data_IF_443923135270
#
_entry.id   IF_443923135270
#
_cell.length_a   1.000
_cell.length_b   1.000
_cell.length_c   1.000
_cell.angle_alpha   90.00
_cell.angle_beta   90.00
_cell.angle_gamma   90.00
#
_symmetry.space_group_name_H-M   'P 1'
#
loop_
_entity.id
_entity.type
_entity.pdbx_description
1 polymer ?
#
# COMPACT_ATOMS: atom_id res chain seq x y z
N UNK A 1 28.45 11.03 19.11
CA UNK A 1 28.12 12.05 18.14
C UNK A 1 28.52 10.67 16.77
N UNK A 2 28.93 9.17 17.35
CA UNK A 2 29.41 8.30 16.42
C UNK A 2 28.55 6.89 16.46
N UNK A 3 27.07 7.30 17.23
CA UNK A 3 26.10 5.96 17.75
C UNK A 3 25.23 6.18 16.31
N UNK A 4 24.41 6.87 16.41
CA UNK A 4 23.04 8.00 15.60
C UNK A 4 23.57 7.23 13.72
N UNK A 5 25.02 7.53 13.27
CA UNK A 5 24.46 6.96 11.80
C UNK A 5 24.52 5.59 11.56
N UNK A 6 24.57 4.56 12.59
CA UNK A 6 24.38 2.86 12.65
C UNK A 6 23.11 2.48 12.49
N UNK A 7 21.95 3.38 12.95
CA UNK A 7 20.50 3.34 13.23
C UNK A 7 19.76 3.84 11.62
N UNK A 8 20.60 4.21 10.99
CA UNK A 8 20.52 4.80 10.02
C UNK A 8 20.24 4.20 8.81
N UNK A 9 21.39 3.37 9.11
CA UNK A 9 21.83 2.36 6.97
C UNK A 9 20.85 1.36 7.49
N UNK A 10 20.51 0.67 8.97
CA UNK A 10 19.48 -0.06 8.73
C UNK A 10 18.27 -0.19 8.35
N UNK A 11 17.37 1.35 8.59
CA UNK A 11 16.16 1.54 8.17
C UNK A 11 15.93 2.05 6.83
N UNK A 12 17.19 2.13 6.09
CA UNK A 12 17.16 2.38 4.84
C UNK A 12 17.00 0.77 3.89
N UNK A 13 18.04 0.06 4.59
CA UNK A 13 18.20 -1.03 3.91
C UNK A 13 16.62 -2.08 4.07
N UNK A 14 16.11 -1.59 5.03
CA UNK A 14 14.88 -2.49 4.92
C UNK A 14 13.63 -2.11 4.28
N UNK A 15 13.69 -0.69 4.12
CA UNK A 15 12.85 0.25 3.12
C UNK A 15 13.12 -0.29 1.49
N UNK A 16 15.01 -0.66 0.91
CA UNK A 16 15.06 -0.93 0.24
C UNK A 16 14.61 -2.28 -0.01
N UNK A 17 14.56 -3.48 0.92
CA UNK A 17 14.08 -4.85 0.66
C UNK A 17 13.31 -4.65 0.12
N UNK A 18 11.96 -3.64 0.94
CA UNK A 18 10.85 -3.94 0.49
C UNK A 18 10.12 -3.68 -0.25
N UNK A 19 10.67 -3.13 -1.48
CA UNK A 19 11.02 -2.49 -2.62
C UNK A 19 10.63 -3.32 -3.56
N UNK A 20 11.92 -3.96 -3.40
CA UNK A 20 12.15 -5.06 -3.76
C UNK A 20 10.94 -6.91 -4.20
N UNK A 21 10.48 -6.47 -3.16
CA UNK A 21 9.61 -7.39 -3.00
C UNK A 21 8.32 -7.46 -4.32
N UNK A 22 7.52 -6.46 -3.98
CA UNK A 22 6.93 -6.63 -5.34
C UNK A 22 6.90 -6.44 -6.63
N UNK A 23 8.11 -6.14 -7.14
CA UNK A 23 8.99 -6.03 -8.50
C UNK A 23 8.93 -8.02 -8.51
N UNK A 24 8.17 -8.42 -9.04
CA UNK A 24 7.90 -9.63 -9.69
C UNK A 24 9.55 -10.30 -10.61
N UNK A 25 10.18 -11.13 -9.90
CA UNK A 25 10.81 -11.60 -10.48
C UNK A 25 10.80 -12.40 -11.88
N UNK A 26 11.56 -11.95 -13.12
CA UNK A 26 11.19 -12.01 -14.46
C UNK A 26 11.90 -13.59 -14.78
N UNK A 27 10.66 -14.42 -14.83
CA UNK A 27 10.69 -16.23 -15.23
C UNK A 27 11.49 -16.30 -16.26
N UNK A 28 12.62 -16.90 -15.74
CA UNK A 28 13.67 -16.98 -17.06
C UNK A 28 12.95 -18.61 -18.28
N UNK A 29 13.08 -18.11 -19.36
CA UNK A 29 12.91 -19.46 -20.56
C UNK A 29 13.29 -20.19 -20.91
N UNK A 30 13.49 -21.67 -20.15
CA UNK A 30 13.90 -22.54 -20.68
C UNK A 30 13.39 -22.93 -21.91
N UNK A 31 14.47 -23.20 -23.42
CA UNK A 31 14.55 -23.59 -24.24
C UNK A 31 14.26 -24.82 -24.43
N UNK A 32 13.26 -25.49 -25.52
CA UNK A 32 13.46 -26.34 -26.11
C UNK A 32 12.35 -26.47 -27.25
N UNK A 33 12.79 -26.78 -28.37
CA UNK A 33 12.87 -27.35 -29.66
C UNK A 33 11.13 -27.55 -30.44
N UNK A 34 11.20 -26.89 -31.58
CA UNK A 34 10.66 -27.33 -33.02
C UNK A 34 9.65 -28.46 -33.15
N UNK A 35 8.55 -28.17 -33.44
CA UNK A 35 7.57 -28.93 -34.24
C UNK A 35 6.06 -28.20 -34.88
N UNK A 36 6.33 -28.15 -35.96
CA UNK A 36 5.01 -28.15 -36.72
C UNK A 36 3.72 -27.37 -36.68
N UNK A 37 3.15 -26.27 -37.71
CA UNK A 37 2.42 -25.92 -38.12
C UNK A 37 0.88 -26.59 -38.08
N UNK A 38 -0.35 -25.71 -38.19
CA UNK A 38 -1.06 -25.79 -38.35
C UNK A 38 -2.05 -24.59 -37.51
N UNK A 39 -3.31 -23.87 -38.32
CA UNK A 39 -3.79 -22.65 -38.98
C UNK A 39 -4.53 -22.33 -37.68
N UNK A 40 -4.66 -20.70 -37.60
CA UNK A 40 -5.45 -19.86 -36.58
C UNK A 40 -6.85 -19.70 -37.17
N UNK A 41 -7.74 -19.55 -35.74
CA UNK A 41 -8.37 -18.25 -36.34
C UNK A 41 -8.45 -17.02 -35.29
N UNK A 42 -8.08 -15.79 -36.05
CA UNK A 42 -8.83 -14.62 -35.63
C UNK A 42 -8.28 -14.61 -33.90
N UNK A 43 -8.27 -13.50 -33.09
CA UNK A 43 -8.01 -12.40 -32.87
C UNK A 43 -8.98 -12.01 -31.71
N UNK A 44 -8.27 -12.38 -30.35
CA UNK A 44 -8.53 -11.24 -29.59
C UNK A 44 -7.30 -9.71 -29.26
N UNK A 45 -6.93 -9.38 -29.51
CA UNK A 45 -6.01 -8.20 -29.01
C UNK A 45 -6.10 -7.97 -27.87
N UNK A 46 -4.60 -8.95 -27.16
CA UNK A 46 -4.65 -8.32 -25.40
C UNK A 46 -4.38 -7.08 -25.68
N UNK A 47 -4.61 -6.35 -25.33
CA UNK A 47 -4.37 -4.59 -25.14
C UNK A 47 -4.28 -4.77 -23.54
N UNK A 48 -3.30 -5.14 -22.95
CA UNK A 48 -2.91 -4.91 -21.88
C UNK A 48 -2.01 -3.75 -22.13
N UNK A 49 -2.62 -2.16 -21.41
CA UNK A 49 -1.34 -1.25 -21.81
C UNK A 49 0.06 -1.95 -20.74
N UNK A 50 1.04 -1.84 -22.01
CA UNK A 50 2.35 -1.64 -21.14
C UNK A 50 2.16 -0.82 -20.03
N UNK A 51 2.85 -1.29 -18.56
CA UNK A 51 2.63 -0.44 -17.27
C UNK A 51 3.99 -0.18 -17.89
N UNK A 52 4.04 1.43 -18.03
CA UNK A 52 5.43 2.04 -17.91
C UNK A 52 5.57 2.27 -16.36
N UNK A 53 6.96 1.93 -16.38
CA UNK A 53 7.45 1.75 -14.71
C UNK A 53 7.32 3.28 -14.45
N UNK A 54 6.76 3.03 -12.79
CA UNK A 54 6.73 4.66 -12.57
C UNK A 54 7.98 5.47 -12.75
N UNK A 55 7.93 6.38 -13.00
CA UNK A 55 8.96 7.40 -13.17
C UNK A 55 9.60 7.54 -12.04
N UNK A 56 11.10 6.58 -11.99
CA UNK A 56 11.88 6.82 -10.64
C UNK A 56 13.20 8.20 -10.63
N UNK A 57 12.36 9.62 -10.68
CA UNK A 57 12.87 10.86 -10.81
C UNK A 57 14.16 10.45 -10.06
N UNK A 58 14.25 9.98 -9.04
CA UNK A 58 15.59 9.63 -8.40
C UNK A 58 16.69 8.86 -8.86
N UNK A 59 16.40 8.02 -9.84
CA UNK A 59 17.30 6.71 -10.44
C UNK A 59 17.31 7.54 -12.06
N UNK A 60 16.61 8.89 -12.61
CA UNK A 60 16.69 9.84 -13.69
C UNK A 60 17.85 11.03 -13.66
N UNK A 61 18.30 11.07 -12.39
CA UNK A 61 19.08 12.53 -11.74
C UNK A 61 17.76 13.53 -11.86
N UNK A 62 16.19 13.25 -11.88
CA UNK A 62 15.93 14.47 -12.45
C UNK A 62 15.13 14.76 -11.24
N UNK A 63 16.02 15.10 -10.19
CA UNK A 63 14.92 15.46 -9.33
C UNK A 63 15.17 17.02 -9.32
N UNK A 64 14.26 17.71 -9.43
CA UNK A 64 13.86 19.54 -10.01
C UNK A 64 14.92 20.49 -9.08
N UNK A 65 15.00 19.86 -7.67
CA UNK A 65 15.77 20.55 -7.20
C UNK A 65 17.00 20.44 -6.61
N UNK A 66 17.10 19.59 -7.09
CA UNK A 66 18.47 19.21 -6.47
C UNK A 66 20.16 20.11 -6.70
N UNK A 67 20.17 20.85 -7.58
CA UNK A 67 20.95 21.72 -8.00
C UNK A 67 20.82 23.30 -8.62
N UNK A 68 19.25 23.76 -7.69
CA UNK A 68 18.53 24.54 -8.04
C UNK A 68 19.33 25.71 -7.30
N UNK A 69 20.27 26.58 -8.00
CA UNK A 69 20.37 27.73 -7.34
C UNK A 69 19.80 29.12 -6.60
N UNK A 70 19.91 29.50 -6.18
CA UNK A 70 19.24 30.98 -5.48
C UNK A 70 19.28 31.94 -6.45
N UNK A 71 17.97 31.91 -7.09
CA UNK A 71 17.86 33.33 -7.86
C UNK A 71 18.65 34.91 -7.69
N UNK A 72 18.70 35.51 -8.36
CA UNK A 72 19.55 37.10 -8.07
C UNK A 72 18.13 37.91 -7.04
N UNK A 73 18.75 38.56 -6.27
CA UNK A 73 18.07 38.84 -5.06
C UNK A 73 17.15 40.14 -5.91
N UNK A 74 17.88 40.98 -6.87
CA UNK A 74 17.18 41.87 -7.59
C UNK A 74 15.84 41.17 -8.94
N UNK A 75 16.25 39.95 -8.69
CA UNK A 75 15.10 39.75 -9.49
C UNK A 75 13.89 39.23 -8.79
N UNK A 76 13.73 40.32 -7.76
CA UNK A 76 12.18 40.20 -6.83
C UNK A 76 11.84 41.29 -6.12
N UNK A 77 10.86 42.21 -6.13
CA UNK A 77 10.40 43.53 -5.77
C UNK A 77 9.86 42.29 -4.10
N UNK A 78 10.68 43.34 -3.15
CA UNK A 78 9.97 42.71 -2.01
C UNK A 78 9.97 44.19 -0.52
N UNK A 79 9.21 44.17 -0.22
CA UNK A 79 8.95 44.94 1.11
C UNK A 79 9.09 44.60 2.42
N UNK A 80 9.61 45.30 3.67
CA UNK A 80 10.57 44.97 4.77
C UNK A 80 8.97 45.13 5.55
N UNK A 81 8.96 43.84 6.18
CA UNK A 81 7.85 43.76 7.53
C UNK A 81 8.94 43.78 8.62
N UNK A 82 7.79 43.50 10.01
CA UNK A 82 8.81 43.50 11.49
C UNK A 82 9.29 41.71 11.67
N UNK A 83 8.77 41.06 10.76
CA UNK A 83 9.26 39.90 10.98
C UNK A 83 10.21 39.25 9.81
N UNK A 84 10.52 39.60 8.69
CA UNK A 84 11.01 39.67 7.67
C UNK A 84 10.60 40.18 6.44
N UNK A 85 11.24 39.97 5.33
CA UNK A 85 10.81 40.38 3.61
C UNK A 85 9.65 39.77 3.65
N UNK A 86 9.30 40.45 2.55
CA UNK A 86 7.67 40.04 1.77
C UNK A 86 7.74 40.47 0.42
N UNK A 87 7.85 39.12 -0.49
CA UNK A 87 7.93 39.08 -2.25
C UNK A 87 6.79 39.35 -2.31
N UNK A 88 6.87 40.53 -2.54
CA UNK A 88 5.64 41.55 -3.97
C UNK A 88 5.78 41.12 -5.27
N UNK A 89 7.04 40.84 -5.89
CA UNK A 89 6.75 40.68 -7.42
C UNK A 89 8.37 39.70 -7.82
N UNK A 90 7.79 39.36 -8.45
CA UNK A 90 9.16 38.48 -9.16
C UNK A 90 8.76 39.15 -11.00
N UNK A 91 10.27 39.68 -10.83
CA UNK A 91 10.51 40.70 -12.02
C UNK A 91 11.68 40.11 -12.85
N UNK A 92 12.15 38.99 -12.98
CA UNK A 92 13.46 38.11 -13.07
C UNK A 92 12.76 37.41 -14.58
N UNK A 93 13.36 36.73 -15.32
CA UNK A 93 12.79 35.94 -16.66
C UNK A 93 13.90 34.29 -16.72
N UNK A 94 13.89 34.13 -15.23
CA UNK A 94 14.57 32.87 -14.97
C UNK A 94 13.08 31.64 -15.40
N UNK A 95 13.43 30.37 -16.52
CA UNK A 95 12.71 29.17 -16.32
C UNK A 95 12.71 28.20 -14.76
N UNK A 96 13.55 28.51 -14.35
CA UNK A 96 14.01 27.93 -12.30
C UNK A 96 14.32 29.29 -11.55
N UNK A 97 13.17 29.09 -10.55
CA UNK A 97 13.31 30.06 -9.90
C UNK A 97 13.40 29.64 -8.29
N UNK A 98 14.58 29.73 -7.47
CA UNK A 98 14.66 29.85 -5.80
C UNK A 98 14.21 31.10 -5.54
N UNK A 99 13.83 31.16 -4.66
CA UNK A 99 13.82 32.53 -4.00
C UNK A 99 14.24 32.45 -3.19
N UNK A 100 15.74 33.53 -2.89
CA UNK A 100 16.73 33.30 -1.51
C UNK A 100 15.61 33.47 -0.58
N UNK A 101 16.58 32.58 0.75
CA UNK A 101 16.28 32.19 1.82
C UNK A 101 15.91 33.12 2.68
N UNK A 102 17.03 34.65 2.10
CA UNK A 102 17.55 35.90 2.91
C UNK A 102 17.43 36.79 1.38
N UNK A 103 16.83 38.30 1.64
CA UNK A 103 16.84 39.04 0.67
C UNK A 103 17.35 40.80 1.32
N UNK A 104 18.33 40.89 1.55
CA UNK A 104 19.19 42.28 1.97
C UNK A 104 19.46 41.85 3.67
N UNK A 105 19.86 40.58 3.84
CA UNK A 105 19.68 40.22 5.23
C UNK A 105 18.88 39.71 5.69
N UNK A 106 17.76 39.83 5.45
CA UNK A 106 16.70 39.59 6.38
C UNK A 106 16.16 38.40 5.68
N UNK A 107 15.43 37.35 6.33
CA UNK A 107 14.74 35.87 6.37
C UNK A 107 13.02 36.15 4.82
N UNK A 108 12.87 35.73 3.78
CA UNK A 108 11.87 35.74 3.04
C UNK A 108 11.07 35.26 4.49
N UNK A 109 9.79 36.15 4.60
CA UNK A 109 8.58 34.95 5.39
C UNK A 109 7.48 35.21 4.85
N UNK A 110 7.03 36.17 4.04
CA UNK A 110 5.64 36.48 2.97
C UNK A 110 5.78 36.61 2.10
N UNK A 111 4.90 35.85 0.85
CA UNK A 111 4.74 36.41 -0.30
C UNK A 111 3.13 37.33 -0.66
N UNK A 112 3.27 38.13 -1.10
CA UNK A 112 2.02 39.21 -1.51
C UNK A 112 0.90 38.47 -2.41
N UNK A 113 0.04 38.54 -2.59
CA UNK A 113 -0.91 38.75 -3.44
C UNK A 113 -0.77 38.86 -4.46
N UNK A 114 -0.85 37.76 -5.82
CA UNK A 114 -0.32 37.51 -7.56
C UNK A 114 1.05 37.69 -7.49
N UNK A 115 2.11 37.57 -6.72
CA UNK A 115 3.92 38.02 -6.71
C UNK A 115 4.28 37.22 -8.04
N UNK A 116 3.45 36.44 -8.66
CA UNK A 116 4.23 35.30 -9.56
C UNK A 116 3.32 35.27 -10.80
N UNK A 117 2.37 36.11 -10.50
CA UNK A 117 1.13 36.30 -11.89
C UNK A 117 1.63 35.92 -13.17
N UNK A 118 0.74 35.51 -14.00
CA UNK A 118 1.11 35.36 -15.27
C UNK A 118 2.43 35.34 -15.68
N UNK A 119 3.91 34.78 -14.87
CA UNK A 119 4.92 34.44 -15.22
C UNK A 119 4.68 33.01 -16.21
N UNK A 120 4.69 32.82 -17.35
CA UNK A 120 4.28 31.66 -17.97
C UNK A 120 5.09 31.14 -18.66
N UNK A 121 6.28 31.32 -18.01
CA UNK A 121 7.76 30.48 -18.50
C UNK A 121 8.35 29.97 -17.66
N UNK A 122 8.16 30.53 -16.09
CA UNK A 122 8.37 29.52 -15.23
C UNK A 122 7.89 27.98 -15.09
N UNK A 123 9.17 27.29 -14.90
CA UNK A 123 9.23 25.76 -14.86
C UNK A 123 9.29 25.03 -13.96
N UNK A 124 10.10 25.44 -13.15
CA UNK A 124 10.36 25.08 -11.17
C UNK A 124 9.94 26.13 -10.50
N UNK A 125 9.34 26.34 -9.37
CA UNK A 125 9.56 26.93 -8.03
C UNK A 125 9.64 26.57 -7.01
N UNK A 126 10.95 27.17 -6.42
CA UNK A 126 11.38 27.00 -5.20
C UNK A 126 10.91 28.18 -4.28
N UNK A 127 9.84 27.76 -3.09
CA UNK A 127 9.38 28.57 -1.96
C UNK A 127 10.51 28.43 -0.93
N UNK A 128 11.16 29.51 -0.13
CA UNK A 128 11.91 28.92 0.68
C UNK A 128 10.98 28.13 1.84
N UNK A 129 11.47 27.14 3.06
CA UNK A 129 11.04 26.72 4.07
C UNK A 129 10.33 27.93 5.25
N UNK A 130 10.97 29.35 5.36
CA UNK A 130 10.64 30.16 6.06
C UNK A 130 9.19 30.73 5.88
N UNK A 131 9.08 30.80 4.50
CA UNK A 131 7.68 31.44 4.28
C UNK A 131 6.64 30.64 5.35
N UNK A 132 5.68 31.34 5.80
CA UNK A 132 4.51 30.99 6.39
C UNK A 132 3.23 32.02 6.34
N UNK A 133 3.65 32.84 5.41
CA UNK A 133 2.41 33.84 4.90
C UNK A 133 2.25 33.77 3.54
N UNK A 134 1.26 33.69 3.02
CA UNK A 134 0.78 33.33 1.46
C UNK A 134 -0.75 33.89 1.09
N UNK A 135 -0.34 35.15 0.18
CA UNK A 135 -1.07 35.83 -0.27
C UNK A 135 -2.04 34.67 -1.22
N UNK A 136 -3.26 35.34 -1.84
CA UNK A 136 -4.13 34.77 -2.91
C UNK A 136 -3.57 34.87 -4.25
N UNK A 137 -3.57 33.53 -4.84
CA UNK A 137 -3.61 33.43 -6.18
C UNK A 137 -2.15 34.03 -6.64
N UNK A 138 -0.89 33.57 -5.95
CA UNK A 138 0.31 33.81 -5.95
C UNK A 138 0.99 33.53 -7.45
N UNK A 139 0.47 31.97 -7.47
CA UNK A 139 0.73 31.40 -9.07
C UNK A 139 -0.32 31.52 -10.17
N UNK A 140 -1.25 32.13 -10.15
CA UNK A 140 -2.55 32.14 -11.34
C UNK A 140 -1.82 32.66 -12.49
N UNK A 141 -1.67 32.25 -13.71
CA UNK A 141 -1.15 32.51 -14.71
C UNK A 141 0.20 31.72 -15.11
N UNK A 142 0.72 30.76 -14.11
CA UNK A 142 1.91 30.30 -14.53
C UNK A 142 2.16 28.66 -15.54
N UNK A 143 1.25 29.16 -16.60
CA UNK A 143 1.28 27.65 -17.51
C UNK A 143 2.14 27.27 -17.71
N UNK A 144 3.74 27.16 -17.58
CA UNK A 144 4.64 26.26 -17.53
C UNK A 144 5.03 25.80 -16.71
N UNK A 145 4.38 26.02 -15.49
CA UNK A 145 5.29 25.71 -13.81
C UNK A 145 4.62 24.41 -13.27
N UNK A 146 5.57 23.00 -13.95
CA UNK A 146 5.28 21.54 -13.41
C UNK A 146 6.09 21.04 -11.67
N UNK A 147 7.38 21.99 -11.62
CA UNK A 147 7.88 21.34 -10.21
C UNK A 147 7.63 22.51 -9.64
N UNK A 148 6.91 22.48 -8.53
CA UNK A 148 6.74 23.23 -6.98
C UNK A 148 7.58 22.51 -5.74
N UNK A 149 8.03 23.52 -5.17
CA UNK A 149 8.87 23.04 -4.14
C UNK A 149 7.94 24.65 -2.55
N UNK A 150 7.09 24.02 -1.71
CA UNK A 150 6.69 25.21 -1.01
C UNK A 150 5.82 24.82 -0.05
N UNK A 151 6.64 25.40 1.30
CA UNK A 151 5.59 25.64 2.68
C UNK A 151 3.96 25.62 2.37
N UNK A 152 3.15 24.99 2.76
CA UNK A 152 1.53 25.05 3.16
C UNK A 152 1.31 26.22 4.11
N UNK A 153 0.10 27.01 3.21
CA UNK A 153 -0.13 28.29 4.22
C UNK A 153 -0.61 27.80 5.69
N UNK A 154 -0.01 28.60 6.85
CA UNK A 154 -0.40 27.95 7.71
C UNK A 154 -1.53 28.65 8.50
N UNK A 155 -2.24 29.72 7.53
CA UNK A 155 -3.87 29.97 8.13
C UNK A 155 -5.03 29.21 7.99
N UNK A 156 -5.51 29.17 9.00
CA UNK A 156 -7.04 28.45 8.65
C UNK A 156 -8.06 28.74 7.68
N UNK A 157 -8.68 27.89 7.44
CA UNK A 157 -8.84 27.97 6.27
C UNK A 157 -8.49 28.31 4.85
N UNK A 158 -7.53 28.19 4.48
CA UNK A 158 -6.19 28.51 3.38
C UNK A 158 -5.22 27.27 3.06
N UNK A 159 -5.42 26.16 3.84
CA UNK A 159 -4.29 25.19 3.97
C UNK A 159 -4.47 24.27 2.93
N UNK A 160 -4.85 24.61 1.74
CA UNK A 160 -4.57 23.45 0.56
C UNK A 160 -4.14 24.45 -0.95
N UNK A 161 -3.65 23.59 -1.29
CA UNK A 161 -2.78 23.85 -2.62
C UNK A 161 -3.23 24.61 -3.24
N UNK A 162 -4.29 24.65 -3.89
CA UNK A 162 -4.99 25.52 -5.16
C UNK A 162 -5.29 27.03 -4.69
N UNK A 163 -5.46 27.68 -3.08
CA UNK A 163 -4.76 29.01 -2.68
C UNK A 163 -3.84 29.51 -3.16
N UNK A 164 -2.82 29.17 -3.75
CA UNK A 164 -1.92 29.44 -4.28
C UNK A 164 -2.08 29.85 -5.49
N UNK A 165 -3.08 29.28 -6.34
CA UNK A 165 -3.50 29.64 -7.74
C UNK A 165 -4.77 30.03 -7.88
N UNK A 166 -5.33 31.00 -6.54
CA UNK A 166 -6.42 31.78 -6.71
C UNK A 166 -7.68 30.54 -6.62
N UNK A 167 -7.78 29.55 -6.18
CA UNK A 167 -8.81 28.95 -5.39
C UNK A 167 -9.17 29.40 -4.30
N UNK A 168 -10.68 29.75 -4.11
CA UNK A 168 -11.76 30.07 -3.06
C UNK A 168 -11.92 29.22 -1.64
N UNK A 169 -11.61 27.54 -2.02
CA UNK A 169 -12.10 26.79 -1.65
C UNK A 169 -11.20 25.11 -1.72
N UNK A 170 -10.66 24.66 -0.49
CA UNK A 170 -10.58 23.12 -1.41
C UNK A 170 -11.41 22.54 -2.65
N UNK A 171 -12.93 22.61 -2.77
CA UNK A 171 -13.28 22.14 -2.89
C UNK A 171 -13.18 22.35 -4.59
N UNK A 172 -12.64 23.69 -5.25
CA UNK A 172 -12.15 24.09 -6.03
C UNK A 172 -10.51 24.00 -6.16
N UNK A 173 -10.26 23.25 -5.41
CA UNK A 173 -8.64 22.82 -6.00
C UNK A 173 -8.19 22.67 -7.26
N UNK A 174 -9.17 22.04 -8.19
CA UNK A 174 -8.89 21.09 -9.63
C UNK A 174 -8.44 22.99 -10.69
N UNK A 175 -7.93 23.57 -10.00
CA UNK A 175 -7.78 25.07 -10.90
C UNK A 175 -6.91 24.66 -11.98
N UNK A 176 -7.26 25.29 -13.22
CA UNK A 176 -6.19 24.81 -14.66
C UNK A 176 -4.95 25.28 -14.73
N UNK A 177 -4.09 26.19 -13.75
CA UNK A 177 -2.85 26.55 -13.70
C UNK A 177 -2.19 25.35 -12.95
N UNK A 178 -3.17 25.36 -11.78
CA UNK A 178 -2.79 23.91 -10.93
C UNK A 178 -2.53 22.39 -11.76
N UNK A 179 -2.90 22.07 -12.04
CA UNK A 179 -3.37 20.99 -13.48
C UNK A 179 -2.08 20.42 -14.55
N UNK A 180 -1.23 21.41 -14.16
CA UNK A 180 0.39 21.13 -14.71
C UNK A 180 1.38 20.67 -13.71
N UNK A 181 1.11 20.56 -12.49
CA UNK A 181 2.18 20.56 -11.61
C UNK A 181 1.98 19.12 -11.25
N UNK A 182 2.94 18.26 -11.90
CA UNK A 182 3.21 17.02 -11.89
C UNK A 182 4.37 16.53 -11.02
N UNK A 183 5.43 17.17 -10.11
CA UNK A 183 6.03 17.32 -8.96
C UNK A 183 5.96 18.44 -7.68
N UNK A 184 5.46 17.67 -6.90
CA UNK A 184 5.41 18.51 -5.44
C UNK A 184 6.52 18.28 -4.20
N UNK A 185 6.99 19.30 -3.94
CA UNK A 185 7.40 19.08 -2.69
C UNK A 185 7.13 19.97 -1.62
N UNK A 186 6.62 19.45 -0.30
CA UNK A 186 6.22 20.22 1.13
C UNK A 186 7.43 20.53 1.75
N UNK A 187 7.38 21.77 1.52
CA UNK A 187 8.72 22.55 2.87
C UNK A 187 7.89 22.95 4.04
N UNK A 188 9.27 22.84 5.07
CA UNK A 188 8.69 23.68 6.15
C UNK A 188 9.03 21.92 7.28
N UNK A 189 8.64 22.48 8.76
CA UNK A 189 8.27 21.11 9.06
C UNK A 189 6.96 20.92 9.86
N UNK A 190 6.64 21.09 8.65
CA UNK A 190 4.85 20.50 9.36
C UNK A 190 4.65 18.67 9.53
N UNK A 191 3.70 18.88 11.08
CA UNK A 191 3.85 17.37 11.91
C UNK A 191 2.51 16.80 11.17
N UNK A 192 2.01 17.41 10.45
CA UNK A 192 0.45 17.01 9.52
C UNK A 192 0.59 17.69 8.53
N UNK A 193 -0.23 16.83 6.72
CA UNK A 193 -0.81 17.40 6.47
C UNK A 193 -2.22 17.83 6.47
N UNK A 194 -2.71 18.86 6.53
CA UNK A 194 -4.13 19.93 6.55
C UNK A 194 -5.05 18.42 5.70
N UNK A 195 -6.23 18.66 6.29
CA UNK A 195 -7.37 17.84 5.63
C UNK A 195 -7.49 18.47 4.66
N UNK A 196 -8.05 17.95 3.62
CA UNK A 196 -8.13 18.49 1.81
C UNK A 196 -6.86 19.22 1.03
N UNK A 197 -5.69 19.06 2.15
CA UNK A 197 -4.80 19.90 1.45
C UNK A 197 -4.42 19.70 0.06
N UNK A 198 -4.60 18.49 -0.69
CA UNK A 198 -4.45 18.07 -1.89
C UNK A 198 -5.47 17.91 -2.81
N UNK A 199 -6.57 17.89 -1.91
CA UNK A 199 -7.70 17.52 -3.01
C UNK A 199 -8.25 17.76 -4.12
N UNK A 200 -8.34 16.69 -4.92
CA UNK A 200 -8.68 16.86 -6.20
C UNK A 200 -7.17 17.59 -7.13
N UNK A 201 -6.27 17.26 -6.66
CA UNK A 201 -5.30 17.77 -7.49
C UNK A 201 -4.82 16.48 -8.41
N UNK A 202 -5.49 16.45 -9.56
CA UNK A 202 -5.45 15.18 -10.30
C UNK A 202 -4.33 14.92 -11.17
N UNK A 203 -3.81 16.01 -11.64
CA UNK A 203 -2.21 15.65 -12.09
C UNK A 203 -1.01 15.36 -11.29
N UNK A 204 -1.42 15.43 -10.03
CA UNK A 204 -0.08 15.28 -9.47
C UNK A 204 0.48 13.73 -9.31
N UNK A 205 1.69 14.04 -10.29
CA UNK A 205 2.12 12.30 -10.20
C UNK A 205 3.14 11.59 -8.92
N UNK A 206 4.19 13.22 -8.69
CA UNK A 206 5.41 12.62 -7.39
C UNK A 206 4.34 13.99 -6.27
N UNK A 207 4.29 13.16 -5.30
CA UNK A 207 4.71 14.19 -3.72
C UNK A 207 5.63 13.89 -2.88
N UNK A 208 6.54 14.86 -2.30
CA UNK A 208 7.24 14.54 -1.70
C UNK A 208 6.66 15.02 0.08
N UNK A 209 6.62 14.53 0.98
CA UNK A 209 6.73 14.60 2.43
C UNK A 209 7.68 14.89 3.46
N UNK A 210 7.73 16.06 3.92
CA UNK A 210 9.07 16.17 4.53
C UNK A 210 9.13 14.86 5.66
N UNK A 211 9.73 13.80 6.67
CA UNK A 211 10.07 13.32 7.72
C UNK A 211 9.40 13.73 8.91
N UNK A 212 9.06 14.69 9.20
CA UNK A 212 8.34 15.33 9.95
C UNK A 212 6.99 15.04 10.04
N UNK A 213 6.64 14.54 9.03
CA UNK A 213 4.70 14.43 8.23
C UNK A 213 4.71 13.11 9.25
N UNK A 214 3.89 13.46 10.28
CA UNK A 214 3.33 12.20 10.59
C UNK A 214 2.31 11.46 10.98
N UNK A 215 1.00 12.76 10.68
CA UNK A 215 0.01 12.10 10.12
C UNK A 215 -0.58 13.05 9.00
N UNK A 216 -1.63 12.46 8.16
CA UNK A 216 -2.22 12.92 6.39
C UNK A 216 -3.53 13.15 7.10
N UNK A 217 -3.74 14.13 7.11
CA UNK A 217 -6.08 14.80 7.30
C UNK A 217 -6.45 14.40 6.64
N UNK A 218 -8.02 14.15 7.28
CA UNK A 218 -8.79 13.79 5.91
C UNK A 218 -8.85 14.22 4.51
N UNK A 219 -9.18 13.61 3.71
CA UNK A 219 -9.39 13.05 2.52
C UNK A 219 -8.24 14.47 1.91
N UNK A 220 -7.14 14.41 2.41
CA UNK A 220 -5.76 15.40 2.17
C UNK A 220 -5.48 14.88 0.82
N UNK A 221 -5.18 13.89 0.07
CA UNK A 221 -5.15 13.57 -1.44
C UNK A 221 -6.14 12.61 -2.12
N UNK A 222 -7.40 13.02 -1.98
CA UNK A 222 -8.62 12.25 -2.16
C UNK A 222 -8.50 12.72 -3.92
N UNK A 223 -8.55 12.02 -4.83
CA UNK A 223 -8.77 12.09 -5.81
C UNK A 223 -7.51 12.80 -7.00
N UNK A 224 -6.84 12.50 -6.22
CA UNK A 224 -5.30 12.12 -6.59
C UNK A 224 -5.16 11.43 -7.94
N UNK A 225 -5.67 11.57 -9.08
CA UNK A 225 -5.82 10.52 -9.66
C UNK A 225 -4.56 9.64 -10.46
N UNK A 226 -3.89 10.93 -10.48
CA UNK A 226 -2.39 10.63 -11.22
C UNK A 226 -0.75 10.17 -10.71
N UNK A 227 -1.35 10.08 -9.02
CA UNK A 227 -0.44 10.00 -7.68
C UNK A 227 -0.34 8.83 -8.24
N UNK A 228 1.27 8.65 -8.44
CA UNK A 228 2.11 7.46 -8.55
C UNK A 228 3.16 7.24 -7.45
N UNK A 229 3.89 8.23 -6.93
CA UNK A 229 4.52 8.35 -5.88
C UNK A 229 4.25 9.27 -4.74
N UNK A 230 4.25 8.72 -3.02
CA UNK A 230 4.51 9.49 -2.63
C UNK A 230 4.93 9.03 -0.66
N UNK A 231 5.88 9.43 -0.58
CA UNK A 231 6.83 9.04 0.98
C UNK A 231 5.64 9.56 1.77
N UNK A 232 5.46 7.91 2.24
CA UNK A 232 4.36 7.59 3.73
C UNK A 232 5.68 7.16 5.04
N UNK A 233 6.54 6.87 4.70
CA UNK A 233 7.59 6.09 5.47
C UNK A 233 7.46 6.54 7.27
N UNK A 234 7.29 7.56 7.61
CA UNK A 234 7.11 8.18 8.40
C UNK A 234 5.82 8.67 8.88
N UNK A 235 5.09 8.68 8.16
CA UNK A 235 3.46 8.68 8.44
C UNK A 235 2.82 7.69 9.78
N UNK A 236 2.09 7.83 10.61
CA UNK A 236 1.57 7.55 11.96
C UNK A 236 -0.23 7.31 12.11
N UNK A 237 -0.42 8.51 11.45
CA UNK A 237 -2.03 8.36 11.17
C UNK A 237 -2.12 9.28 9.78
N UNK A 238 -3.77 8.20 9.29
CA UNK A 238 -4.08 8.32 8.17
C UNK A 238 -5.55 8.84 8.44
N UNK A 239 -6.16 9.76 7.69
CA UNK A 239 -7.34 10.28 7.81
C UNK A 239 -8.64 9.77 7.35
N UNK A 240 -9.54 9.84 7.41
CA UNK A 240 -11.20 9.19 6.66
C UNK A 240 -10.59 9.68 5.31
N UNK A 241 -10.80 8.74 3.92
CA UNK A 241 -10.50 9.07 3.08
C UNK A 241 -9.16 9.42 2.42
N UNK A 242 -8.31 9.65 3.34
CA UNK A 242 -7.55 10.29 2.65
C UNK A 242 -6.47 10.21 1.28
N UNK A 243 -6.56 8.73 0.81
CA UNK A 243 -5.89 9.11 -0.80
C UNK A 243 -7.08 8.34 -1.44
N UNK A 244 -8.45 8.37 -0.79
CA UNK A 244 -9.30 7.79 -1.49
C UNK A 244 -9.70 8.24 -3.27
N UNK A 245 -9.87 7.24 -4.15
CA UNK A 245 -9.54 7.67 -5.60
C UNK A 245 -8.19 8.40 -6.15
N UNK A 246 -6.62 8.06 -5.72
CA UNK A 246 -5.56 7.72 -5.83
C UNK A 246 -5.58 6.46 -7.20
N UNK A 247 -5.77 6.52 -8.33
CA UNK A 247 -6.23 5.28 -9.50
C UNK A 247 -4.45 5.14 -9.93
N UNK A 248 -3.85 5.87 -9.81
CA UNK A 248 -2.55 5.44 -10.29
C UNK A 248 -1.52 4.81 -9.46
N UNK A 249 -2.01 4.93 -8.26
CA UNK A 249 -1.47 4.68 -7.10
C UNK A 249 -0.74 2.83 -7.05
N UNK A 250 0.01 2.15 -7.29
CA UNK A 250 0.48 1.09 -7.48
C UNK A 250 0.74 1.03 -6.36
N UNK A 251 1.32 1.29 -5.66
CA UNK A 251 2.22 0.48 -4.25
C UNK A 251 1.93 1.68 -2.97
N UNK A 252 1.56 1.23 -2.06
CA UNK A 252 1.28 1.62 -0.64
C UNK A 252 2.52 0.91 0.24
N UNK A 253 3.22 2.03 1.12
CA UNK A 253 3.72 1.42 2.45
C UNK A 253 3.84 2.20 3.56
N UNK A 254 3.26 1.56 4.77
CA UNK A 254 2.64 2.29 5.81
C UNK A 254 3.78 2.20 6.78
N UNK A 255 4.72 1.88 6.96
CA UNK A 255 5.32 0.87 7.97
C UNK A 255 5.70 1.53 9.86
N UNK A 256 5.23 2.63 9.23
CA UNK A 256 5.33 3.47 10.57
C UNK A 256 3.77 3.59 11.12
N UNK A 257 2.64 3.09 10.91
CA UNK A 257 1.34 3.20 11.14
C UNK A 257 0.98 2.92 11.84
N UNK A 258 0.19 3.81 12.97
CA UNK A 258 -0.31 3.35 14.09
C UNK A 258 -2.12 3.54 14.21
N UNK A 259 -2.54 4.34 13.29
CA UNK A 259 -4.16 4.34 12.59
C UNK A 259 -4.39 4.66 11.57
N UNK A 260 -5.24 4.21 10.94
CA UNK A 260 -6.05 4.54 9.18
C UNK A 260 -7.55 4.65 9.72
N UNK A 261 -8.14 5.77 8.79
CA UNK A 261 -8.96 6.22 8.78
C UNK A 261 -10.00 5.31 7.57
N UNK A 262 -11.22 5.09 8.24
CA UNK A 262 -11.96 4.53 6.99
C UNK A 262 -11.59 5.00 5.74
N UNK A 263 -12.30 4.32 4.54
CA UNK A 263 -12.21 4.07 2.81
C UNK A 263 -10.65 5.05 2.85
N UNK A 264 -9.60 5.30 3.62
CA UNK A 264 -8.53 5.88 2.96
C UNK A 264 -7.68 5.65 1.74
N UNK A 265 -7.72 4.06 1.53
CA UNK A 265 -7.46 4.07 0.49
C UNK A 265 -9.12 3.32 -1.11
N UNK A 266 -10.08 3.97 -0.52
CA UNK A 266 -10.99 3.70 -0.99
C UNK A 266 -10.85 3.83 -2.90
N UNK A 267 -11.48 3.00 -3.55
CA UNK A 267 -11.38 3.19 -5.48
C UNK A 267 -10.06 3.49 -5.98
N UNK A 268 -8.28 3.06 -4.84
CA UNK A 268 -7.69 2.87 -5.56
C UNK A 268 -7.42 2.02 -6.24
N UNK A 269 -7.90 1.90 -7.94
CA UNK A 269 -8.21 1.14 -8.14
C UNK A 269 -6.51 0.12 -8.88
N UNK A 270 -5.45 1.26 -9.41
CA UNK A 270 -4.61 0.74 -9.41
C UNK A 270 -3.91 0.00 -8.16
N UNK A 271 -3.81 -0.25 -7.03
CA UNK A 271 -3.01 -0.62 -6.35
C UNK A 271 -2.98 -2.08 -6.38
N UNK A 272 -1.73 -2.58 -6.37
CA UNK A 272 -1.30 -3.57 -6.31
C UNK A 272 -0.42 -4.51 -5.17
N UNK A 273 0.43 -3.71 -5.10
CA UNK A 273 0.95 -3.61 -3.25
C UNK A 273 1.08 -3.10 -2.31
N UNK A 274 0.62 -3.53 -1.05
CA UNK A 274 0.09 -2.73 0.67
C UNK A 274 1.28 -3.50 1.04
N UNK A 275 1.35 -2.43 2.54
CA UNK A 275 2.79 -2.69 3.17
C UNK A 275 2.17 -1.91 4.37
N UNK A 276 1.56 -2.69 5.52
CA UNK A 276 1.07 -2.25 6.93
C UNK A 276 1.67 -3.03 8.22
N UNK A 277 2.06 -2.62 8.70
CA UNK A 277 2.06 -3.19 10.62
C UNK A 277 0.88 -4.10 10.52
N UNK A 278 -0.35 -3.81 9.96
CA UNK A 278 -1.53 -4.32 11.15
C UNK A 278 -2.91 -4.29 9.90
N UNK A 279 -3.60 -5.66 9.56
CA UNK A 279 -4.72 -5.21 8.98
C UNK A 279 -6.10 -4.93 9.57
N UNK A 280 -6.32 -3.63 9.40
CA UNK A 280 -7.68 -2.63 9.69
C UNK A 280 -7.14 -1.11 10.11
N UNK A 281 -8.40 -0.96 10.99
CA UNK A 281 -7.90 0.85 11.42
C UNK A 281 -6.47 0.86 12.76
N UNK A 282 -6.28 -0.16 13.26
CA UNK A 282 -5.92 -0.45 14.32
C UNK A 282 -5.37 -1.24 14.99
N UNK A 283 -4.08 -1.58 15.69
CA UNK A 283 -3.82 -2.85 16.44
C UNK A 283 -5.27 -3.31 16.91
N UNK A 284 -5.97 -2.85 17.57
CA UNK A 284 -7.00 -2.83 18.57
C UNK A 284 -8.69 -3.17 18.20
N UNK A 285 -8.93 -2.02 16.98
CA UNK A 285 -9.85 -2.02 16.56
C UNK A 285 -10.17 -1.92 14.68
N UNK A 286 -11.21 -2.35 14.54
CA UNK A 286 -11.69 -2.56 12.97
C UNK A 286 -10.86 -3.32 12.64
N UNK A 287 -10.21 -4.87 13.01
CA UNK A 287 -9.18 -5.42 12.84
C UNK A 287 -9.25 -5.98 11.32
N UNK A 288 -10.03 -5.00 10.22
CA UNK A 288 -9.78 -6.14 9.19
C UNK A 288 -9.58 -4.93 7.69
N UNK A 289 -9.19 -5.73 6.44
CA UNK A 289 -8.51 -5.24 5.69
C UNK A 289 -9.80 -4.26 4.92
N UNK A 290 -10.79 -4.51 5.17
CA UNK A 290 -11.63 -3.86 4.33
C UNK A 290 -12.04 -2.94 4.33
N UNK A 291 -11.78 -2.17 5.86
CA UNK A 291 -11.62 -0.35 6.80
C UNK A 291 -11.12 0.20 5.71
N UNK A 292 -10.06 -0.39 5.37
CA UNK A 292 -9.13 0.39 4.27
C UNK A 292 -9.88 1.13 2.85
N UNK A 293 -11.10 0.40 2.39
CA UNK A 293 -11.62 0.30 1.30
C UNK A 293 -12.90 0.99 1.07
N UNK A 294 -13.55 0.84 2.92
CA UNK A 294 -14.61 1.76 2.82
C UNK A 294 -16.39 0.58 3.86
N UNK A 295 -15.30 -0.24 4.14
CA UNK A 295 -16.35 -1.66 4.67
C UNK A 295 -16.60 -0.93 6.23
N UNK A 296 -17.58 -1.30 6.71
CA UNK A 296 -18.25 -0.50 7.98
C UNK A 296 -17.95 -1.99 9.17
N UNK A 297 -18.13 -3.36 7.94
CA UNK A 297 -18.03 -4.51 8.79
C UNK A 297 -17.20 -5.30 7.71
N UNK A 298 -16.88 -6.69 8.29
CA UNK A 298 -15.79 -7.64 7.50
C UNK A 298 -16.17 -7.69 6.70
N UNK A 299 -17.69 -8.37 6.64
CA UNK A 299 -18.42 -8.89 5.38
C UNK A 299 -18.92 -8.03 4.37
N UNK A 300 -18.91 -6.75 4.81
CA UNK A 300 -19.47 -5.85 3.42
C UNK A 300 -17.97 -5.56 2.62
N UNK A 301 -17.04 -5.96 3.16
CA UNK A 301 -15.64 -5.86 2.49
C UNK A 301 -15.81 -6.48 0.98
N UNK A 302 -16.68 -7.30 0.82
CA UNK A 302 -16.70 -8.20 -0.50
C UNK A 302 -17.37 -7.27 -1.83
N UNK A 303 -16.51 -7.20 -3.16
CA UNK A 303 -16.20 -6.12 -3.36
C UNK A 303 -15.91 -4.62 -3.04
N UNK A 304 -15.35 -4.41 -2.38
CA UNK A 304 -14.79 -3.16 -2.50
C UNK A 304 -13.08 -2.56 -2.69
N UNK A 305 -12.82 -4.36 -2.28
CA UNK A 305 -10.80 -4.43 -2.70
C UNK A 305 -10.58 -4.44 -4.29
N UNK A 306 -9.29 -3.18 -4.31
CA UNK A 306 -9.18 -3.59 -5.89
C UNK A 306 -8.59 -4.41 -6.30
N UNK A 307 -9.42 -4.39 -8.15
CA UNK A 307 -9.44 -5.73 -8.77
C UNK A 307 -8.16 -5.85 -8.86
N UNK A 308 -7.32 -4.91 -8.71
CA UNK A 308 -5.80 -5.12 -9.18
C UNK A 308 -4.75 -5.38 -7.62
N UNK A 309 -5.28 -5.88 -6.49
CA UNK A 309 -4.51 -5.89 -5.58
C UNK A 309 -3.79 -7.12 -5.54
N UNK A 310 -2.60 -7.41 -5.31
CA UNK A 310 -2.01 -8.88 -5.49
C UNK A 310 -1.07 -9.59 -4.35
N UNK A 311 -0.55 -8.19 -3.65
CA UNK A 311 0.13 -8.73 -2.34
C UNK A 311 -0.71 -8.00 -1.13
N UNK A 312 -0.23 -7.94 -0.37
CA UNK A 312 -0.16 -7.62 1.02
C UNK A 312 0.85 -8.02 2.19
N UNK A 313 1.22 -7.23 2.31
CA UNK A 313 2.66 -7.58 3.77
C UNK A 313 2.14 -6.57 4.72
N UNK A 314 2.30 -7.95 5.96
CA UNK A 314 1.89 -7.21 7.56
C UNK A 314 3.24 -7.37 8.10
N UNK A 315 3.56 -6.24 8.14
CA UNK A 315 4.69 -5.96 8.83
C UNK A 315 5.24 -6.15 10.42
N UNK A 316 3.71 -5.73 10.94
CA UNK A 316 4.04 -6.25 12.87
C UNK A 316 3.03 -7.83 12.77
N UNK A 317 3.90 -7.97 13.77
CA UNK A 317 3.42 -9.40 14.04
C UNK A 317 2.78 -9.49 15.34
N UNK A 318 3.02 -8.50 16.28
CA UNK A 318 3.04 -8.88 17.78
C UNK A 318 0.76 -8.85 17.88
N UNK A 319 0.49 -8.69 17.21
CA UNK A 319 -1.34 -8.95 17.41
C UNK A 319 -1.73 -10.26 16.52
N UNK A 320 -2.19 -11.14 17.13
CA UNK A 320 -3.22 -11.93 16.49
C UNK A 320 -3.95 -11.64 15.05
N UNK A 321 -3.54 -12.43 13.96
CA UNK A 321 -4.40 -12.24 13.22
C UNK A 321 -6.01 -12.15 13.72
N UNK A 322 -6.78 -11.24 13.20
CA UNK A 322 -8.12 -10.96 14.19
C UNK A 322 -9.07 -11.92 13.12
N UNK A 323 -10.32 -12.35 13.75
CA UNK A 323 -11.09 -13.03 13.23
C UNK A 323 -11.74 -11.78 11.25
N UNK A 324 -11.75 -12.53 10.74
CA UNK A 324 -12.40 -11.90 9.45
C UNK A 324 -11.31 -10.96 8.37
N UNK A 325 -10.22 -11.14 8.95
CA UNK A 325 -9.40 -9.88 8.94
C UNK A 325 -9.06 -9.82 7.29
N UNK A 326 -9.14 -10.56 6.21
CA UNK A 326 -8.72 -10.56 4.83
C UNK A 326 -10.08 -11.09 4.55
N UNK A 327 -11.21 -11.11 5.15
CA UNK A 327 -12.58 -12.26 4.47
C UNK A 327 -12.69 -11.66 3.03
N UNK A 328 -12.86 -12.35 2.15
CA UNK A 328 -13.29 -12.52 0.76
C UNK A 328 -12.02 -11.45 0.22
N UNK A 329 -11.31 -11.04 0.26
CA UNK A 329 -10.43 -10.54 -0.52
C UNK A 329 -9.71 -10.85 -1.40
N UNK A 330 -8.99 -9.99 -2.54
CA UNK A 330 -8.88 -10.32 -3.98
C UNK A 330 -7.22 -10.40 -4.33
N UNK A 331 -6.41 -10.80 -2.90
CA UNK A 331 -4.97 -10.20 -3.52
C UNK A 331 -4.56 -12.02 -3.32
N UNK A 332 -3.19 -11.90 -3.90
CA UNK A 332 -2.68 -12.95 -4.48
C UNK A 332 -2.03 -13.95 -3.54
N UNK A 333 -1.29 -13.17 -3.03
CA UNK A 333 -0.18 -13.29 -1.84
C UNK A 333 -0.65 -12.72 -0.42
N UNK A 334 0.01 -12.85 0.85
CA UNK A 334 0.32 -12.83 2.18
C UNK A 334 0.96 -13.14 2.71
N UNK A 335 2.00 -12.32 3.25
CA UNK A 335 2.60 -12.09 3.85
C UNK A 335 2.37 -11.66 5.45
N UNK A 336 2.21 -12.79 6.88
CA UNK A 336 1.86 -12.57 7.51
C UNK A 336 3.33 -11.98 8.77
N UNK A 337 3.11 -11.14 9.34
CA UNK A 337 4.21 -10.66 10.39
C UNK A 337 4.75 -11.69 11.34
N UNK A 338 5.66 -11.21 11.52
CA UNK A 338 6.67 -12.72 12.62
C UNK A 338 5.96 -12.49 13.91
N UNK A 339 5.49 -11.71 14.57
CA UNK A 339 4.77 -11.97 15.85
C UNK A 339 3.55 -12.50 16.30
N UNK A 340 2.78 -12.27 15.03
CA UNK A 340 1.61 -13.60 15.40
C UNK A 340 1.63 -14.79 15.33
N UNK A 341 0.69 -14.78 16.57
CA UNK A 341 0.56 -16.13 17.02
C UNK A 341 -0.85 -17.20 16.98
N UNK A 342 -1.65 -16.42 16.12
CA UNK A 342 -2.86 -17.14 15.42
C UNK A 342 -3.30 -16.63 14.56
N UNK A 343 -4.19 -17.43 13.80
CA UNK A 343 -5.36 -17.14 12.55
C UNK A 343 -6.24 -17.22 13.08
N UNK A 344 -6.71 -16.15 12.93
CA UNK A 344 -9.00 -15.92 13.42
C UNK A 344 -9.60 -16.89 12.70
N UNK A 345 -10.45 -16.53 13.04
CA UNK A 345 -12.27 -17.37 12.39
C UNK A 345 -12.01 -16.38 10.99
N UNK A 346 -12.57 -17.40 9.81
CA UNK A 346 -12.49 -16.83 8.67
C UNK A 346 -11.36 -15.63 8.51
N UNK A 347 -10.53 -15.90 8.91
CA UNK A 347 -9.44 -14.71 8.67
C UNK A 347 -9.43 -14.16 7.24
N UNK A 348 -9.08 -15.77 6.66
CA UNK A 348 -8.92 -15.69 4.78
C UNK A 348 -10.00 -16.31 4.24
N UNK A 349 -11.42 -16.37 4.70
CA UNK A 349 -12.47 -17.19 4.27
C UNK A 349 -12.92 -16.25 3.01
N UNK A 350 -13.09 -17.00 2.17
CA UNK A 350 -13.58 -16.73 0.60
C UNK A 350 -12.68 -15.60 -0.15
N UNK A 351 -10.88 -15.84 0.48
CA UNK A 351 -10.15 -15.24 -0.99
C UNK A 351 -10.10 -16.18 -1.58
N UNK A 352 -10.70 -16.07 -2.45
CA UNK A 352 -10.82 -16.94 -3.96
C UNK A 352 -9.87 -16.91 -5.06
N UNK A 353 -8.76 -15.85 -4.80
CA UNK A 353 -7.43 -15.72 -5.58
C UNK A 353 -6.33 -15.94 -4.93
N UNK A 354 -6.18 -15.98 -3.36
CA UNK A 354 -5.33 -16.25 -2.83
C UNK A 354 -4.49 -17.92 -2.95
N UNK A 355 -3.44 -17.48 -3.50
CA UNK A 355 -2.47 -18.66 -4.01
C UNK A 355 -1.45 -18.98 -2.91
N UNK A 356 -1.10 -17.84 -2.38
CA UNK A 356 0.42 -18.10 -1.14
C UNK A 356 -0.28 -17.22 -0.19
N UNK A 357 0.31 -17.93 1.06
CA UNK A 357 0.30 -17.32 2.08
C UNK A 357 1.61 -17.86 3.66
N UNK A 358 1.97 -16.81 3.43
CA UNK A 358 3.21 -17.05 4.44
C UNK A 358 3.14 -17.22 5.76
N UNK A 359 3.03 -17.86 6.58
CA UNK A 359 2.82 -17.79 8.43
C UNK A 359 3.98 -17.62 8.79
N UNK A 360 4.12 -16.98 9.96
CA UNK A 360 5.78 -17.33 10.84
C UNK A 360 5.29 -18.01 11.58
N UNK A 361 6.69 -18.20 12.45
CA UNK A 361 7.00 -19.48 13.26
C UNK A 361 6.33 -19.63 14.65
N UNK A 362 5.86 -18.36 14.96
CA UNK A 362 5.14 -18.37 16.25
C UNK A 362 3.47 -18.43 16.05
N UNK A 363 2.89 -19.03 14.61
CA UNK A 363 1.62 -19.66 14.91
C UNK A 363 1.22 -20.29 16.02
N UNK A 364 0.41 -20.91 16.36
CA UNK A 364 0.00 -22.04 17.63
C UNK A 364 -1.33 -22.25 17.26
N UNK A 365 -2.20 -21.31 16.22
CA UNK A 365 -3.05 -21.67 15.93
C UNK A 365 -4.07 -21.52 14.57
N UNK A 366 -4.58 -22.29 14.03
CA UNK A 366 -5.60 -21.85 12.84
C UNK A 366 -6.99 -21.95 13.48
N UNK A 367 -7.59 -20.98 13.27
CA UNK A 367 -9.23 -21.07 13.65
C UNK A 367 -9.88 -21.65 12.96
N UNK A 368 -11.60 -21.57 13.20
CA UNK A 368 -12.83 -22.10 12.53
C UNK A 368 -12.88 -21.22 11.37
N UNK A 369 -12.85 -22.35 10.09
CA UNK A 369 -13.21 -21.73 8.92
C UNK A 369 -12.12 -20.77 8.16
N UNK A 370 -10.68 -20.43 8.73
CA UNK A 370 -9.87 -19.51 8.63
C UNK A 370 -9.22 -19.60 7.68
N UNK A 371 -9.43 -20.36 6.20
CA UNK A 371 -9.25 -20.78 4.98
C UNK A 371 -9.97 -20.93 4.31
N UNK A 372 -11.48 -21.19 4.54
CA UNK A 372 -12.38 -22.21 4.26
C UNK A 372 -12.50 -21.05 2.52
N UNK A 373 -13.19 -21.75 1.48
CA UNK A 373 -13.40 -21.21 0.37
C UNK A 373 -11.95 -20.78 -0.64
N UNK A 374 -11.08 -20.76 -0.02
CA UNK A 374 -9.73 -20.32 -0.23
C UNK A 374 -9.76 -21.19 -1.86
N UNK A 375 -10.48 -20.84 -3.13
CA UNK A 375 -10.35 -22.25 -4.25
C UNK A 375 -9.18 -21.80 -5.35
N UNK A 376 -8.27 -20.73 -5.11
CA UNK A 376 -6.91 -20.74 -5.81
C UNK A 376 -5.53 -21.32 -5.02
N UNK A 377 -6.16 -21.22 -3.53
CA UNK A 377 -4.92 -21.94 -2.67
C UNK A 377 -4.16 -22.89 -3.15
N UNK A 378 -3.27 -23.48 -3.50
CA UNK A 378 -2.10 -24.73 -3.78
C UNK A 378 -1.77 -25.36 -3.08
N UNK A 379 -0.96 -24.48 -2.29
CA UNK A 379 -0.52 -25.25 -1.00
C UNK A 379 -0.29 -24.11 0.03
N UNK A 380 -0.25 -25.44 1.52
CA UNK A 380 0.18 -24.47 2.92
C UNK A 380 0.68 -25.15 3.65
N UNK A 381 2.23 -24.78 4.17
CA UNK A 381 2.91 -24.86 4.90
C UNK A 381 2.33 -24.20 6.76
N UNK A 382 1.80 -25.17 7.29
CA UNK A 382 2.00 -24.91 8.67
C UNK A 382 2.94 -24.96 9.66
N UNK A 383 3.15 -23.65 10.30
CA UNK A 383 4.64 -23.90 11.32
C UNK A 383 4.44 -24.92 12.24
N UNK A 384 5.37 -25.47 12.36
CA UNK A 384 6.08 -26.67 14.02
C UNK A 384 4.86 -26.01 15.14
N UNK A 385 5.05 -24.58 14.92
CA UNK A 385 4.41 -24.29 16.54
C UNK A 385 2.79 -24.50 16.30
N UNK A 386 1.95 -24.91 15.55
CA UNK A 386 0.68 -25.19 15.11
C UNK A 386 0.57 -26.22 16.27
N UNK A 387 -0.29 -26.14 16.86
CA UNK A 387 -1.48 -27.33 17.63
C UNK A 387 -2.32 -27.34 18.27
N UNK A 388 -3.13 -26.34 17.13
CA UNK A 388 -4.54 -26.21 16.74
C UNK A 388 -4.96 -26.02 15.37
N UNK A 389 -6.00 -26.93 15.22
CA UNK A 389 -6.92 -26.45 13.94
C UNK A 389 -8.20 -26.31 14.19
N UNK A 390 -9.05 -25.49 13.53
CA UNK A 390 -10.07 -25.59 13.67
C UNK A 390 -11.37 -25.91 12.57
N UNK A 391 -12.59 -26.46 12.86
CA UNK A 391 -13.22 -27.21 12.38
C UNK A 391 -13.43 -26.19 10.86
N UNK A 392 -13.62 -26.90 9.89
CA UNK A 392 -13.33 -26.87 8.18
C UNK A 392 -12.50 -25.21 7.99
N UNK A 393 -11.20 -25.28 9.06
CA UNK A 393 -10.33 -24.37 8.16
C UNK A 393 -9.56 -24.63 6.82
N UNK A 394 -9.56 -25.41 6.10
CA UNK A 394 -9.62 -25.49 4.58
C UNK A 394 -10.75 -26.06 3.92
N UNK A 395 -11.91 -25.97 4.20
CA UNK A 395 -13.41 -26.06 3.23
C UNK A 395 -13.09 -25.50 2.16
N UNK A 396 -13.08 -26.70 0.93
CA UNK A 396 -13.50 -26.01 -0.23
C UNK A 396 -12.42 -25.28 -0.92
N UNK A 397 -11.41 -25.47 -0.60
CA UNK A 397 -10.05 -25.25 -1.29
C UNK A 397 -9.70 -26.24 -2.12
N UNK A 398 -10.54 -25.85 -3.28
CA UNK A 398 -10.54 -26.61 -4.41
C UNK A 398 -8.85 -26.87 -5.33
N UNK A 399 -8.47 -25.83 -5.30
CA UNK A 399 -6.91 -26.17 -5.71
C UNK A 399 -5.82 -26.68 -5.32
N UNK A 400 -6.17 -26.65 -3.55
CA UNK A 400 -5.14 -27.34 -2.62
C UNK A 400 -4.57 -28.23 -3.15
N UNK A 401 -3.11 -28.47 -3.29
CA UNK A 401 -2.46 -29.70 -3.51
C UNK A 401 -1.81 -30.71 -2.57
N UNK A 402 -1.30 -29.30 -1.74
CA UNK A 402 0.10 -30.17 -0.99
C UNK A 402 -0.61 -29.32 0.37
N UNK A 403 -0.59 -29.96 1.48
CA UNK A 403 -0.26 -29.46 3.12
C UNK A 403 0.69 -29.99 3.73
N UNK A 404 1.43 -29.30 4.63
CA UNK A 404 2.73 -29.43 5.06
C UNK A 404 1.75 -29.26 7.04
N UNK A 405 1.82 -30.11 7.63
CA UNK A 405 1.38 -30.63 8.83
C UNK A 405 2.02 -30.38 9.76
N UNK A 406 2.42 -29.87 10.69
CA UNK A 406 3.23 -29.83 12.12
C UNK A 406 3.31 -30.95 13.10
N UNK A 407 4.64 -31.49 13.44
CA UNK A 407 4.73 -32.67 13.88
C UNK A 407 4.11 -32.92 15.04
N UNK A 408 3.48 -31.57 15.71
CA UNK A 408 2.72 -31.56 17.19
C UNK A 408 1.59 -31.72 16.97
N UNK A 409 0.78 -31.71 15.66
CA UNK A 409 -0.56 -31.64 15.46
C UNK A 409 -0.85 -32.89 15.91
N UNK A 410 -1.66 -32.91 16.94
CA UNK A 410 -2.00 -34.45 17.36
C UNK A 410 -3.60 -35.01 16.84
N UNK A 411 -4.33 -33.74 16.53
CA UNK A 411 -5.81 -33.71 16.04
C UNK A 411 -6.09 -33.12 15.02
N UNK A 412 -6.89 -33.91 13.97
CA UNK A 412 -7.45 -33.00 12.93
C UNK A 412 -9.13 -32.86 12.60
N UNK A 413 -9.58 -31.73 13.11
CA UNK A 413 -10.86 -31.48 13.22
C UNK A 413 -11.46 -31.89 12.49
N UNK A 414 -12.91 -31.72 12.08
CA UNK A 414 -14.24 -32.18 12.09
C UNK A 414 -14.30 -31.43 10.33
N UNK A 415 -14.32 -31.65 9.00
CA UNK A 415 -14.13 -30.99 8.04
C UNK A 415 -12.99 -30.24 7.42
N UNK A 416 -11.79 -30.38 8.11
CA UNK A 416 -10.56 -29.43 7.72
C UNK A 416 -10.28 -29.37 6.48
N UNK A 417 -10.29 -30.41 5.50
CA UNK A 417 -10.06 -30.65 4.50
C UNK A 417 -11.61 -31.14 3.10
N UNK A 418 -12.39 -30.70 3.84
CA UNK A 418 -13.53 -31.15 3.07
C UNK A 418 -14.20 -30.61 1.62
N UNK A 419 -14.05 -30.91 1.23
CA UNK A 419 -13.70 -30.75 -0.62
C UNK A 419 -12.59 -30.06 -1.06
N UNK A 420 -11.28 -30.17 -0.32
CA UNK A 420 -10.16 -29.93 -0.70
C UNK A 420 -10.15 -31.18 -2.00
N UNK A 421 -10.61 -30.84 -3.28
CA UNK A 421 -10.51 -31.48 -4.36
C UNK A 421 -9.09 -32.36 -5.27
N UNK A 422 -8.54 -31.50 -4.91
CA UNK A 422 -6.58 -31.81 -6.00
C UNK A 422 -5.65 -32.23 -4.90
N UNK A 423 -5.99 -32.48 -3.63
CA UNK A 423 -5.49 -32.65 -2.11
C UNK A 423 -4.43 -34.40 -2.59
N UNK A 424 -3.81 -34.53 -3.17
CA UNK A 424 -3.08 -35.91 -3.78
C UNK A 424 -2.30 -36.66 -2.64
N UNK A 425 -1.82 -35.95 -1.91
CA UNK A 425 -0.65 -36.45 -0.53
C UNK A 425 -0.92 -35.88 0.22
N UNK A 426 -0.77 -36.19 1.80
CA UNK A 426 -1.04 -35.92 2.77
C UNK A 426 0.08 -36.43 3.84
N UNK A 427 0.85 -36.34 4.89
CA UNK A 427 1.53 -36.45 5.55
C UNK A 427 1.02 -35.95 6.86
N UNK A 428 -0.17 -37.12 7.86
CA UNK A 428 -0.31 -37.24 9.06
C UNK A 428 0.58 -36.46 10.19
N UNK A 429 1.41 -36.88 10.15
CA UNK A 429 2.50 -36.79 11.17
C UNK A 429 2.19 -37.49 12.89
N UNK A 430 2.34 -36.50 13.32
CA UNK A 430 1.88 -36.86 14.90
C UNK A 430 0.32 -36.80 14.88
N UNK A 431 -0.41 -36.58 14.19
CA UNK A 431 -2.08 -36.90 14.23
C UNK A 431 -2.51 -38.25 14.82
N UNK A 432 -3.28 -38.66 15.94
CA UNK A 432 -3.57 -39.87 16.19
C UNK A 432 -5.40 -40.16 15.89
N UNK A 433 -6.04 -38.88 16.04
CA UNK A 433 -7.60 -38.74 15.56
C UNK A 433 -8.23 -37.67 14.65
N UNK A 434 -8.87 -38.24 13.92
CA UNK A 434 -9.00 -37.66 12.51
C UNK A 434 -10.94 -37.09 12.51
N UNK A 435 -11.36 -36.20 12.42
CA UNK A 435 -12.31 -35.64 12.81
C UNK A 435 -13.53 -35.98 11.72
N UNK A 436 -14.79 -35.95 11.63
CA UNK A 436 -15.98 -36.60 10.74
C UNK A 436 -15.85 -35.78 9.81
N UNK A 437 -15.96 -36.18 8.42
CA UNK A 437 -15.85 -35.39 7.37
C UNK A 437 -14.37 -34.90 6.63
N UNK A 438 -13.56 -34.98 7.53
CA UNK A 438 -12.50 -34.24 7.53
C UNK A 438 -11.92 -34.43 5.33
N UNK A 439 -11.73 -35.37 5.52
CA UNK A 439 -11.25 -35.72 3.85
C UNK A 439 -12.26 -35.98 3.07
N UNK A 440 -13.37 -35.46 3.07
CA UNK A 440 -14.85 -36.16 2.56
C UNK A 440 -15.03 -35.31 0.99
N UNK A 441 -14.45 -35.43 -0.03
CA UNK A 441 -14.85 -34.97 -1.09
C UNK A 441 -13.17 -34.24 -2.19
N UNK A 442 -12.60 -35.10 -1.39
CA UNK A 442 -11.00 -34.88 -1.32
C UNK A 442 -10.54 -36.48 -2.34
N UNK A 443 -11.21 -36.10 -3.89
CA UNK A 443 -11.35 -36.97 -5.48
C UNK A 443 -9.34 -37.12 -5.50
N UNK A 444 -8.59 -36.83 -5.63
CA UNK A 444 -7.77 -37.13 -5.74
C UNK A 444 -6.40 -37.63 -5.10
N UNK A 445 -6.75 -37.77 -4.01
CA UNK A 445 -6.25 -38.23 -2.57
C UNK A 445 -5.71 -39.57 -2.90
N UNK A 446 -4.50 -39.89 -2.90
CA UNK A 446 -4.11 -40.86 -3.39
C UNK A 446 -3.02 -41.95 -2.14
N UNK A 447 -2.35 -40.85 -1.54
CA UNK A 447 -1.64 -40.74 -0.58
C UNK A 447 -1.87 -40.67 1.07
N UNK A 448 -2.15 -41.48 1.83
CA UNK A 448 -2.12 -40.79 2.99
C UNK A 448 -1.22 -41.57 4.51
N UNK A 449 -0.06 -41.00 4.99
CA UNK A 449 0.98 -41.64 5.40
C UNK A 449 0.47 -40.81 6.70
N UNK A 450 1.35 -41.85 7.75
CA UNK A 450 0.90 -42.20 9.20
C UNK A 450 1.98 -42.41 9.60
N UNK A 451 2.29 -41.91 11.16
CA UNK A 451 3.85 -42.15 11.76
C UNK A 451 3.00 -42.92 12.91
N UNK A 452 1.83 -43.81 13.12
CA UNK A 452 1.35 -44.67 14.08
C UNK A 452 -0.37 -45.08 13.71
N UNK A 453 -0.63 -45.95 14.77
CA UNK A 453 -2.53 -45.56 14.62
C UNK A 453 -2.99 -44.51 14.43
N UNK A 454 -3.89 -44.51 13.81
CA UNK A 454 -4.84 -43.77 13.71
C UNK A 454 -6.87 -43.70 13.77
N UNK A 455 -7.40 -42.91 14.72
CA UNK A 455 -7.99 -43.11 14.39
C UNK A 455 -9.68 -42.25 13.91
N UNK A 456 -9.87 -42.87 12.98
CA UNK A 456 -11.12 -42.35 12.02
C UNK A 456 -12.38 -42.07 12.28
N UNK A 457 -13.02 -40.70 12.37
CA UNK A 457 -14.08 -40.65 12.62
C UNK A 457 -15.26 -40.94 11.08
N UNK A 458 -16.47 -40.89 10.90
CA UNK A 458 -17.31 -41.26 10.06
C UNK A 458 -16.81 -40.07 8.40
N UNK A 459 -17.36 -40.66 7.57
CA UNK A 459 -17.05 -39.76 6.79
C UNK A 459 -15.17 -39.80 5.43
N UNK A 460 -14.74 -40.51 6.40
CA UNK A 460 -13.45 -40.74 5.93
C UNK A 460 -12.65 -41.77 5.57
N UNK A 461 -14.02 -42.73 4.93
CA UNK A 461 -13.22 -43.96 4.32
C UNK A 461 -12.52 -44.14 3.45
N UNK A 462 -12.56 -43.17 2.61
CA UNK A 462 -11.34 -43.08 1.35
C UNK A 462 -10.08 -42.81 1.96
N UNK A 463 -10.12 -42.09 2.95
CA UNK A 463 -8.54 -41.61 3.39
C UNK A 463 -7.81 -43.09 4.60
N UNK A 464 -9.12 -43.81 5.33
CA UNK A 464 -8.81 -44.54 5.71
C UNK A 464 -8.60 -45.60 5.20
N UNK A 465 -8.83 -46.03 3.93
CA UNK A 465 -8.44 -47.29 3.01
C UNK A 465 -6.85 -46.79 2.49
N UNK A 466 -6.20 -45.43 2.38
CA UNK A 466 -4.99 -45.22 2.10
C UNK A 466 -4.14 -45.30 2.96
N UNK A 467 -3.97 -45.14 4.54
CA UNK A 467 -3.06 -45.13 5.24
C UNK A 467 -2.36 -46.61 5.08
N UNK A 468 -0.78 -46.37 4.94
CA UNK A 468 0.17 -47.70 5.09
C UNK A 468 0.33 -47.95 3.90
N UNK A 469 -0.62 -47.23 3.04
CA UNK A 469 -0.08 -48.09 1.15
C UNK A 469 0.66 -47.20 0.35
N UNK A 470 2.10 -47.00 1.22
CA UNK A 470 3.16 -47.22 0.96
C UNK A 470 4.08 -48.42 0.19
#
# INVERSE_FOLDING_TARGET
>A
MKQNKLIWAGALLAAAVLFSACAGKPENPSASTAGEATEAPAGTVDTTPETEDPIDYDALGRIPFANLKASAESDFTVEEGADGMTVTAYVGAGEQVRIPDRIGGKPVVAIADGAFRGISGMKVLWIPDSVTTFGSGILVGTASLYALHTPLPAEEGKQFLGWLFGAESYERNNVEDLRRIDFLEIGGTPTELPAYALYDCNDLVTVRLPETVTAIGDWAFARCTSLKQIGLSCVKEVGEGALIGCSSLAEVALPALERIGREALGVCNGLRCLTLPFAGESRTENRFLGWLFGARTATEAKGLYPGGLREVILTDGTVPLADYAFYAATMRSVTVGTGATEVGVRAFGGCNNLREVSLPAGITAVREHAFSECTALEAVTLPEGVTELGVNAFLGCTALETVTLPQTLERLPSGVFLGCRRLKDIDLGGVRTVGSNAFRGCGALETVRAAGDITFSEGNETAEKLVGRV
#
